data_IF_505861920124
#
_entry.id   IF_505861920124
#
_cell.length_a   1.000
_cell.length_b   1.000
_cell.length_c   1.000
_cell.angle_alpha   90.00
_cell.angle_beta   90.00
_cell.angle_gamma   90.00
#
_symmetry.space_group_name_H-M   'P 1'
#
loop_
_entity.id
_entity.type
_entity.pdbx_description
1 polymer ?
#
# COMPACT_ATOMS: atom_id res chain seq x y z
N UNK A 1 -25.23 -12.32 3.15
CA UNK A 1 -24.45 -11.07 2.92
C UNK A 1 -24.94 -10.07 2.49
N UNK A 2 -25.10 -9.32 3.41
CA UNK A 2 -25.74 -7.66 2.39
C UNK A 2 -25.20 -7.38 1.18
N UNK A 3 -26.05 -6.50 0.16
CA UNK A 3 -25.37 -6.05 -0.78
C UNK A 3 -24.41 -5.44 -0.51
N UNK A 4 -24.43 -4.26 -0.06
CA UNK A 4 -23.04 -3.62 0.63
C UNK A 4 -21.78 -4.42 0.93
N UNK A 5 -22.12 -5.67 1.60
CA UNK A 5 -20.31 -6.20 1.77
C UNK A 5 -20.42 -7.02 0.76
N UNK A 6 -21.53 -7.63 -0.15
CA UNK A 6 -20.93 -7.84 -1.61
C UNK A 6 -20.25 -7.40 -2.55
N UNK A 7 -20.68 -5.96 -2.42
CA UNK A 7 -20.08 -4.54 -3.16
C UNK A 7 -18.68 -4.22 -3.04
N UNK A 8 -18.37 -4.46 -1.53
CA UNK A 8 -17.24 -3.94 -0.87
C UNK A 8 -16.28 -5.06 -1.58
N UNK A 9 -16.54 -6.25 -1.23
CA UNK A 9 -15.78 -7.58 -1.19
C UNK A 9 -15.55 -7.44 -2.75
N UNK A 10 -16.29 -7.19 -3.46
CA UNK A 10 -16.09 -7.20 -5.68
C UNK A 10 -15.37 -6.10 -5.44
N UNK A 11 -15.41 -4.72 -4.79
CA UNK A 11 -14.27 -3.93 -4.79
C UNK A 11 -12.62 -4.25 -4.58
N UNK A 12 -12.68 -4.52 -3.10
CA UNK A 12 -11.31 -5.08 -2.91
C UNK A 12 -10.79 -6.34 -4.12
N UNK A 13 -11.69 -7.19 -4.24
CA UNK A 13 -11.31 -8.10 -5.44
C UNK A 13 -10.27 -7.53 -6.50
N UNK A 14 -11.42 -6.01 -7.11
CA UNK A 14 -11.06 -5.92 -8.45
C UNK A 14 -9.72 -4.92 -8.21
N UNK A 15 -9.47 -4.17 -7.05
CA UNK A 15 -8.52 -3.56 -6.61
C UNK A 15 -7.18 -4.59 -6.28
N UNK A 16 -7.26 -5.36 -5.74
CA UNK A 16 -6.30 -6.83 -5.87
C UNK A 16 -5.65 -7.13 -7.49
N UNK A 17 -7.01 -7.21 -8.20
CA UNK A 17 -6.28 -7.63 -9.67
C UNK A 17 -5.89 -6.53 -10.74
N UNK A 18 -5.95 -5.29 -10.14
CA UNK A 18 -5.46 -3.93 -10.76
C UNK A 18 -4.15 -3.74 -10.02
N UNK A 19 -3.92 -4.18 -8.98
CA UNK A 19 -2.67 -4.52 -8.01
C UNK A 19 -1.78 -5.49 -8.73
N UNK A 20 -2.07 -6.23 -9.30
CA UNK A 20 -1.54 -7.37 -9.78
C UNK A 20 -0.86 -7.12 -11.10
N UNK A 21 -1.89 -6.09 -11.79
CA UNK A 21 -1.53 -5.96 -13.22
C UNK A 21 -0.52 -4.62 -13.15
N UNK A 22 -0.63 -3.72 -12.22
CA UNK A 22 0.89 -2.65 -11.98
C UNK A 22 1.55 -3.66 -11.45
N UNK A 23 1.96 -4.06 -10.80
CA UNK A 23 2.97 -5.13 -10.48
C UNK A 23 3.88 -5.67 -11.86
N UNK A 24 2.90 -6.45 -12.39
CA UNK A 24 3.33 -7.06 -13.47
C UNK A 24 4.17 -6.11 -14.51
N UNK A 25 3.15 -4.75 -15.01
CA UNK A 25 4.04 -4.14 -15.92
C UNK A 25 5.06 -3.19 -15.40
N UNK A 26 5.70 -3.49 -13.94
CA UNK A 26 6.36 -2.59 -12.86
C UNK A 26 7.84 -3.62 -13.14
N UNK A 27 7.27 -4.55 -13.24
CA UNK A 27 8.28 -6.02 -13.24
C UNK A 27 8.60 -5.80 -14.96
N UNK A 28 7.61 -5.81 -15.62
CA UNK A 28 8.11 -6.17 -16.74
C UNK A 28 9.29 -5.02 -17.49
N UNK A 29 8.59 -3.46 -17.08
CA UNK A 29 8.75 -2.54 -17.24
C UNK A 29 9.39 -1.31 -16.12
N UNK A 30 10.50 -1.81 -15.63
CA UNK A 30 10.93 -0.90 -14.67
C UNK A 30 11.36 0.79 -14.25
N UNK A 31 10.93 0.91 -14.79
CA UNK A 31 10.31 2.85 -14.70
C UNK A 31 10.25 3.45 -13.59
N UNK A 32 10.85 4.08 -12.92
CA UNK A 32 11.01 4.85 -11.26
C UNK A 32 9.67 4.96 -11.31
N UNK A 33 8.83 5.09 -12.08
CA UNK A 33 7.12 6.24 -11.52
C UNK A 33 6.45 4.50 -11.90
N UNK A 34 6.85 3.45 -12.92
CA UNK A 34 5.94 2.52 -12.23
C UNK A 34 6.11 1.91 -11.26
N UNK A 35 7.48 1.87 -10.44
CA UNK A 35 7.74 1.23 -9.09
C UNK A 35 6.97 1.89 -8.48
N UNK A 36 6.98 3.16 -8.52
CA UNK A 36 6.06 3.90 -7.31
C UNK A 36 5.05 3.98 -7.23
N UNK A 37 4.18 3.81 -8.24
CA UNK A 37 2.86 3.71 -8.07
C UNK A 37 2.51 2.00 -7.94
N UNK A 38 3.56 1.23 -8.16
CA UNK A 38 3.22 -0.38 -7.80
C UNK A 38 3.07 -0.67 -6.12
N UNK A 39 4.52 0.64 -6.08
CA UNK A 39 4.51 0.32 -4.10
C UNK A 39 2.92 0.91 -3.40
N UNK A 40 2.83 2.09 -4.08
CA UNK A 40 1.49 2.65 -3.38
C UNK A 40 0.55 1.77 -3.56
N UNK A 41 0.35 1.29 -4.48
CA UNK A 41 -1.18 0.30 -4.83
C UNK A 41 -0.95 -1.05 -4.09
N UNK A 42 0.33 -1.56 -3.70
CA UNK A 42 0.62 -2.73 -3.10
C UNK A 42 0.85 -2.45 -1.76
N UNK A 43 1.25 -1.45 -0.97
CA UNK A 43 0.84 -0.94 0.36
C UNK A 43 -0.77 -1.40 0.49
N UNK A 44 -1.66 -0.94 -0.01
CA UNK A 44 -3.03 -0.84 -0.18
C UNK A 44 -3.69 -2.61 -0.04
N UNK A 45 -3.11 -3.14 -1.32
CA UNK A 45 -3.54 -4.72 -1.59
C UNK A 45 -2.97 -5.56 -0.50
N UNK A 46 -2.08 -5.10 0.22
CA UNK A 46 -1.65 -6.49 0.94
C UNK A 46 -2.57 -5.73 2.46
N UNK A 47 -3.13 -4.44 2.89
CA UNK A 47 -4.06 -4.20 3.35
C UNK A 47 -5.02 -5.32 3.32
N UNK A 48 -5.61 -5.17 2.45
CA UNK A 48 -7.47 -5.81 2.09
C UNK A 48 -6.61 -7.50 1.98
N UNK A 49 -5.69 -7.57 1.93
CA UNK A 49 -5.37 -9.52 1.56
C UNK A 49 -4.81 -9.96 3.22
N UNK A 50 -4.40 -9.51 4.13
CA UNK A 50 -4.23 -9.46 5.47
C UNK A 50 -5.51 -9.14 6.00
N UNK A 51 -6.59 -8.19 5.91
CA UNK A 51 -7.45 -8.17 6.38
C UNK A 51 -8.80 -9.86 6.16
N UNK A 52 -8.43 -10.14 4.72
CA UNK A 52 -8.99 -11.84 4.18
C UNK A 52 -8.34 -12.93 5.25
N UNK A 53 -7.14 -12.58 5.19
CA UNK A 53 -6.92 -13.69 5.80
C UNK A 53 -6.73 -13.97 7.66
N UNK A 54 -7.54 -12.64 8.39
CA UNK A 54 -7.80 -12.48 9.56
C UNK A 54 -9.13 -12.73 9.32
N UNK A 55 -9.66 -12.49 8.45
CA UNK A 55 -11.36 -13.16 8.60
C UNK A 55 -11.47 -14.60 8.41
N UNK A 56 -10.45 -14.82 6.98
CA UNK A 56 -10.10 -16.50 6.83
C UNK A 56 -10.04 -17.31 7.90
N UNK A 57 -9.09 -16.92 8.58
CA UNK A 57 -8.24 -18.28 9.80
C UNK A 57 -9.10 -17.72 10.84
N UNK A 58 -9.43 -16.48 11.34
CA UNK A 58 -10.39 -16.35 12.58
C UNK A 58 -9.53 -15.85 13.40
N UNK A 59 -8.65 -15.43 13.26
CA UNK A 59 -7.41 -15.06 14.01
C UNK A 59 -7.53 -13.76 14.63
N UNK A 60 -7.81 -13.12 15.94
CA UNK A 60 -7.08 -11.75 16.53
C UNK A 60 -6.33 -11.46 16.17
N UNK A 61 -5.96 -9.80 15.58
CA UNK A 61 -4.40 -9.55 15.40
C UNK A 61 -3.52 -9.46 16.36
N UNK A 62 -2.79 -10.34 16.18
CA UNK A 62 -1.51 -10.58 16.95
C UNK A 62 -0.82 -8.86 17.27
N UNK A 63 -0.08 -8.83 18.63
CA UNK A 63 0.71 -7.11 18.68
C UNK A 63 1.33 -6.87 17.51
N UNK A 64 2.02 -8.29 16.70
CA UNK A 64 2.86 -8.30 15.51
C UNK A 64 2.16 -7.71 13.86
N UNK A 65 0.78 -8.31 13.71
CA UNK A 65 0.03 -8.23 12.73
C UNK A 65 -0.32 -6.42 13.13
N UNK A 66 -0.91 -6.06 14.23
CA UNK A 66 -1.43 -4.54 14.08
C UNK A 66 -0.23 -4.02 14.18
N UNK A 67 0.70 -4.15 14.21
CA UNK A 67 1.98 -2.98 14.25
C UNK A 67 2.73 -3.20 12.50
N UNK A 68 2.25 -4.02 11.74
CA UNK A 68 2.29 -4.48 10.22
C UNK A 68 1.55 -3.04 9.75
N UNK A 69 0.28 -3.46 10.08
CA UNK A 69 -1.04 -2.38 9.57
C UNK A 69 -0.64 -1.17 9.75
N UNK A 70 -0.06 -0.54 10.93
CA UNK A 70 0.28 0.61 11.00
C UNK A 70 1.31 1.02 10.82
N UNK A 71 1.95 0.02 10.32
CA UNK A 71 3.33 1.03 9.57
C UNK A 71 3.15 1.32 7.82
N UNK A 72 2.13 -0.18 7.82
CA UNK A 72 1.68 -0.12 5.98
C UNK A 72 1.03 1.72 5.75
N UNK A 73 0.18 1.74 7.22
CA UNK A 73 -0.11 3.44 6.91
C UNK A 73 0.66 4.55 6.83
N UNK A 74 1.67 3.92 8.47
CA UNK A 74 2.69 5.30 8.37
C UNK A 74 3.61 5.59 6.93
N UNK A 75 3.33 4.49 6.16
CA UNK A 75 4.19 4.52 4.65
C UNK A 75 4.24 5.11 3.76
N UNK A 76 2.75 5.51 3.83
CA UNK A 76 1.77 6.01 2.45
C UNK A 76 2.22 7.68 2.62
N UNK A 77 1.93 8.53 3.32
CA UNK A 77 2.30 9.57 3.48
C UNK A 77 3.91 10.06 2.80
N UNK A 78 4.99 8.81 3.12
CA UNK A 78 6.04 9.16 2.32
C UNK A 78 6.11 8.49 0.95
N UNK A 79 5.48 7.68 0.27
CA UNK A 79 5.06 6.94 -1.01
C UNK A 79 4.32 7.99 -1.85
N UNK A 80 3.46 8.78 -1.45
CA UNK A 80 2.76 9.98 -1.75
C UNK A 80 3.79 11.13 -2.35
N UNK A 81 4.93 11.17 -1.45
CA UNK A 81 5.90 12.00 -2.01
C UNK A 81 6.55 11.69 -2.79
N UNK A 82 6.83 10.36 -2.91
CA UNK A 82 7.86 9.60 -3.61
C UNK A 82 7.17 10.22 -5.28
N UNK A 83 6.03 9.77 -5.50
CA UNK A 83 5.19 9.82 -6.67
C UNK A 83 5.03 11.06 -6.86
N UNK A 84 5.06 12.25 -6.50
CA UNK A 84 4.84 13.69 -6.47
C UNK A 84 6.20 13.97 -7.13
N UNK A 85 7.39 13.39 -6.52
CA UNK A 85 8.99 13.98 -6.94
C UNK A 85 8.76 13.41 -8.18
N UNK A 86 8.37 12.73 -8.71
CA UNK A 86 8.29 11.90 -10.16
C UNK A 86 7.46 13.05 -11.19
N UNK A 87 6.36 13.63 -11.13
CA UNK A 87 5.83 14.58 -11.79
C UNK A 87 6.04 15.62 -11.35
N UNK A 88 6.25 16.26 -10.24
CA UNK A 88 6.68 17.85 -9.98
C UNK A 88 7.54 18.21 -9.30
N UNK A 89 8.91 17.11 -8.92
CA UNK A 89 10.19 17.31 -8.71
C UNK A 89 9.93 18.17 -7.82
N UNK A 90 10.00 17.11 -6.33
CA UNK A 90 10.37 17.42 -5.16
C UNK A 90 11.39 17.80 -4.28
N UNK A 91 11.77 18.91 -3.64
CA UNK A 91 13.30 18.98 -3.15
C UNK A 91 13.64 18.10 -1.81
N UNK A 92 15.13 17.08 -2.51
CA UNK A 92 15.54 15.90 -1.48
C UNK A 92 15.25 16.14 -0.14
N UNK A 93 15.51 17.18 0.18
CA UNK A 93 15.51 17.09 1.38
C UNK A 93 14.50 17.27 2.31
N UNK A 94 13.18 17.36 1.83
CA UNK A 94 11.26 17.33 1.81
C UNK A 94 11.60 15.43 1.74
N UNK A 95 11.57 14.85 1.33
CA UNK A 95 11.57 13.31 0.79
C UNK A 95 12.60 12.66 1.91
N UNK A 96 13.93 12.82 2.32
CA UNK A 96 14.46 12.80 3.59
C UNK A 96 13.57 12.91 4.91
N UNK A 97 13.57 14.18 5.14
CA UNK A 97 12.53 14.69 5.89
C UNK A 97 11.66 13.65 6.54
N UNK A 98 10.86 13.24 5.07
CA UNK A 98 9.74 12.35 5.39
C UNK A 98 9.92 11.08 5.44
N UNK A 99 11.36 10.61 4.96
CA UNK A 99 12.11 8.90 5.46
C UNK A 99 12.31 9.01 6.66
N UNK A 100 13.11 10.24 7.11
CA UNK A 100 13.28 10.05 8.77
C UNK A 100 12.63 9.75 10.16
N UNK A 101 11.40 10.81 9.48
CA UNK A 101 10.25 10.81 10.57
C UNK A 101 9.27 9.50 10.12
N UNK A 102 9.49 8.60 9.06
CA UNK A 102 8.90 7.34 8.77
C UNK A 102 9.71 6.47 9.37
N UNK A 103 10.96 6.29 9.87
CA UNK A 103 11.94 5.43 10.69
C UNK A 103 11.76 5.65 12.07
N UNK A 104 11.38 6.86 12.22
CA UNK A 104 11.65 7.23 13.78
C UNK A 104 10.03 6.93 14.50
N UNK A 105 8.89 6.70 13.56
CA UNK A 105 7.63 6.51 14.31
C UNK A 105 7.34 5.00 13.92
N UNK A 106 8.05 4.02 14.15
CA UNK A 106 8.23 3.00 12.88
C UNK A 106 8.87 1.96 14.43
#
# INVERSE_FOLDING_TARGET
>A
MSAEQFAQFLAQVLYVIIFVYVLVEAVRRPLRTNLDIALLFGVMAVAVALGWVEAALRIHPRAALSAFSISLVMILPYLFLRLVDDFAGVPRSLIRGAAIVLVLLL
#
